data_IF_361257645408
#
_entry.id   IF_361257645408
#
_cell.length_a   1.000
_cell.length_b   1.000
_cell.length_c   1.000
_cell.angle_alpha   90.00
_cell.angle_beta   90.00
_cell.angle_gamma   90.00
#
_symmetry.space_group_name_H-M   'P 1'
#
loop_
_entity.id
_entity.type
_entity.pdbx_description
1 polymer ?
#
# COMPACT_ATOMS: atom_id res chain seq x y z
N UNK A 1 -11.14 -8.18 -16.07
CA UNK A 1 -10.28 -8.33 -14.21
C UNK A 1 -11.60 -7.98 -13.26
N UNK A 2 -11.90 -6.83 -13.60
CA UNK A 2 -12.55 -5.98 -12.99
C UNK A 2 -13.75 -6.23 -13.48
N UNK A 3 -14.28 -7.04 -14.37
CA UNK A 3 -15.92 -7.64 -14.64
C UNK A 3 -15.62 -9.01 -14.28
N UNK A 4 -15.35 -9.60 -13.46
CA UNK A 4 -15.47 -10.94 -13.00
C UNK A 4 -16.33 -11.30 -12.12
N UNK A 5 -16.99 -10.45 -11.25
CA UNK A 5 -17.86 -10.58 -10.49
C UNK A 5 -18.11 -9.24 -9.83
N UNK A 6 -19.21 -9.60 -9.24
CA UNK A 6 -19.91 -8.26 -8.45
C UNK A 6 -18.68 -7.36 -7.44
N UNK A 7 -18.20 -8.13 -6.46
CA UNK A 7 -16.69 -7.64 -5.14
C UNK A 7 -15.65 -7.22 -6.15
N UNK A 8 -16.01 -7.49 -7.48
CA UNK A 8 -14.18 -7.52 -8.27
C UNK A 8 -13.85 -5.76 -8.36
N UNK A 9 -15.11 -4.80 -8.20
CA UNK A 9 -14.78 -3.51 -8.70
C UNK A 9 -14.98 -2.82 -6.70
N UNK A 10 -14.80 -3.45 -6.10
CA UNK A 10 -14.38 -3.05 -4.27
C UNK A 10 -12.93 -3.59 -3.94
N UNK A 11 -13.18 -2.91 -3.11
CA UNK A 11 -11.69 -3.23 -2.49
C UNK A 11 -12.06 -4.08 -1.16
N UNK A 12 -11.03 -4.97 -1.22
CA UNK A 12 -10.71 -5.99 -0.14
C UNK A 12 -9.74 -6.07 0.99
N UNK A 13 -9.14 -5.32 0.54
CA UNK A 13 -8.02 -4.76 1.01
C UNK A 13 -6.91 -3.60 0.82
N UNK A 14 -6.54 -2.78 1.83
CA UNK A 14 -5.02 -1.76 1.74
C UNK A 14 -4.07 -2.12 2.63
N UNK A 15 -3.05 -1.29 2.52
CA UNK A 15 -2.17 -1.95 3.28
C UNK A 15 -1.19 -0.81 2.64
N UNK A 16 0.31 -0.61 3.79
CA UNK A 16 1.85 1.09 3.71
C UNK A 16 2.39 -0.16 3.49
N UNK A 17 3.19 -0.05 2.45
CA UNK A 17 4.78 -0.45 2.73
C UNK A 17 5.59 -0.01 3.52
N UNK A 18 6.37 -0.84 3.96
CA UNK A 18 7.25 -0.75 5.57
C UNK A 18 8.91 -1.50 4.93
N UNK A 19 8.49 -1.91 4.27
CA UNK A 19 10.38 -2.75 3.73
C UNK A 19 10.64 -1.73 3.00
N UNK A 20 11.86 -1.12 3.89
CA UNK A 20 12.42 -0.59 2.90
C UNK A 20 13.89 -0.21 2.62
N UNK A 21 14.16 -1.65 2.30
CA UNK A 21 15.20 -2.52 1.94
C UNK A 21 15.12 -2.96 0.47
N UNK A 22 13.33 -2.62 0.01
CA UNK A 22 12.92 -3.50 -1.06
C UNK A 22 13.57 -1.83 -1.57
N UNK A 23 13.91 -1.32 -2.73
CA UNK A 23 14.00 -0.08 -3.47
C UNK A 23 13.43 0.21 -4.87
N UNK A 24 13.03 -1.19 -5.81
CA UNK A 24 13.03 -0.89 -6.85
C UNK A 24 11.74 -2.18 -7.20
N UNK A 25 10.64 -1.85 -7.98
CA UNK A 25 9.92 -3.14 -8.33
C UNK A 25 10.59 -4.13 -9.06
N UNK A 26 10.43 -5.36 -8.38
CA UNK A 26 10.77 -6.59 -8.86
C UNK A 26 10.14 -7.56 -10.04
N UNK A 27 8.82 -6.87 -10.45
CA UNK A 27 7.86 -7.57 -11.14
C UNK A 27 7.32 -8.92 -10.59
N UNK A 28 7.19 -8.79 -8.72
CA UNK A 28 6.96 -10.13 -8.29
C UNK A 28 6.20 -9.45 -7.01
N UNK A 29 4.50 -9.78 -7.27
CA UNK A 29 4.03 -9.22 -6.13
C UNK A 29 4.34 -8.80 -4.88
N UNK A 30 4.62 -9.82 -4.14
CA UNK A 30 5.20 -10.31 -3.02
C UNK A 30 6.42 -9.65 -2.51
N UNK A 31 7.02 -9.36 -3.51
CA UNK A 31 8.11 -8.14 -2.80
C UNK A 31 7.73 -6.74 -3.12
N UNK A 32 6.93 -6.47 -4.07
CA UNK A 32 6.31 -4.72 -4.30
C UNK A 32 5.48 -4.44 -3.65
N UNK A 33 4.89 -4.85 -3.45
CA UNK A 33 3.66 -4.62 -2.06
C UNK A 33 4.32 -4.22 -1.00
N UNK A 34 5.34 -4.74 -0.80
CA UNK A 34 6.23 -4.43 0.67
C UNK A 34 7.04 -3.39 0.40
N UNK A 35 7.45 -2.88 -0.47
CA UNK A 35 8.74 -1.62 -0.95
C UNK A 35 8.04 -0.42 -0.03
N UNK A 36 9.07 -0.18 1.06
CA UNK A 36 9.02 0.92 1.94
C UNK A 36 8.95 2.67 1.17
N UNK A 37 7.79 3.20 1.80
CA UNK A 37 7.05 4.23 1.05
C UNK A 37 5.59 3.81 0.01
N UNK A 38 5.68 2.93 -0.46
CA UNK A 38 4.56 2.36 -1.78
C UNK A 38 3.22 2.01 -0.10
N UNK A 39 2.04 1.60 -1.37
CA UNK A 39 0.52 1.40 -0.47
C UNK A 39 0.34 0.58 -1.59
N UNK A 40 -0.94 -0.47 -1.15
CA UNK A 40 -1.65 -1.15 -1.93
C UNK A 40 -2.80 -0.81 -1.84
N UNK A 41 -3.81 -0.90 -3.03
CA UNK A 41 -5.61 -1.53 -2.71
C UNK A 41 -5.40 -2.56 -3.66
N UNK A 42 -6.82 -3.50 -2.89
CA UNK A 42 -6.27 -4.83 -3.56
C UNK A 42 -8.03 -4.83 -4.04
N UNK A 43 -8.71 -4.48 -5.21
CA UNK A 43 -10.12 -5.05 -5.36
C UNK A 43 -10.02 -6.60 -5.54
N UNK A 44 -11.06 -6.77 -5.62
CA UNK A 44 -11.71 -8.14 -4.86
C UNK A 44 -11.74 -8.29 -3.73
N UNK A 45 -11.40 -9.39 -3.05
CA UNK A 45 -11.95 -10.76 -1.80
C UNK A 45 -11.17 -10.48 -0.53
N UNK A 46 -11.77 -9.64 0.27
CA UNK A 46 -11.29 -9.75 1.65
C UNK A 46 -10.62 -10.76 1.77
N UNK A 47 -9.71 -10.86 3.08
CA UNK A 47 -9.10 -11.79 3.57
C UNK A 47 -10.31 -12.31 5.17
N UNK A 48 -10.34 -13.38 5.21
CA UNK A 48 -10.96 -13.82 6.60
C UNK A 48 -10.51 -13.06 7.45
N UNK A 49 -9.28 -12.88 7.92
CA UNK A 49 -9.05 -12.31 8.98
C UNK A 49 -8.83 -10.50 9.22
N UNK A 50 -9.25 -10.12 8.05
CA UNK A 50 -9.57 -8.56 7.96
C UNK A 50 -10.46 -7.98 7.00
N UNK A 51 -11.59 -8.92 7.66
CA UNK A 51 -12.41 -9.00 7.10
C UNK A 51 -13.60 -7.62 6.55
N UNK A 52 -13.93 -7.07 5.53
CA UNK A 52 -14.64 -6.30 5.25
C UNK A 52 -15.99 -6.83 4.73
N UNK A 53 -16.20 -7.64 4.80
CA UNK A 53 -17.70 -8.30 3.72
C UNK A 53 -16.91 -8.22 2.42
N UNK A 54 -16.39 -7.64 1.19
CA UNK A 54 -16.04 -7.91 0.05
C UNK A 54 -15.94 -9.17 -0.17
N UNK A 55 -16.52 -10.22 -1.05
CA UNK A 55 -16.56 -11.21 -1.79
C UNK A 55 -16.41 -11.25 -3.16
N UNK A 56 -15.23 -11.52 -3.54
CA UNK A 56 -14.63 -11.87 -5.17
C UNK A 56 -13.99 -13.12 -5.39
N UNK A 57 -13.72 -13.12 -6.51
CA UNK A 57 -12.86 -14.46 -7.18
C UNK A 57 -11.62 -13.68 -7.37
N UNK A 58 -11.38 -12.99 -7.70
CA UNK A 58 -10.05 -12.00 -7.63
C UNK A 58 -9.98 -11.82 -6.10
N UNK A 59 -8.41 -11.36 -6.14
CA UNK A 59 -7.70 -10.48 -5.25
C UNK A 59 -6.39 -9.93 -6.14
N UNK A 60 -6.43 -9.17 -5.97
CA UNK A 60 -5.37 -8.39 -7.37
C UNK A 60 -4.68 -7.03 -6.52
N UNK A 61 -3.65 -7.02 -6.11
CA UNK A 61 -2.47 -6.28 -5.33
C UNK A 61 -2.25 -5.03 -6.32
N UNK A 62 -2.34 -3.87 -6.49
CA UNK A 62 -2.14 -2.85 -7.19
C UNK A 62 -1.52 -2.09 -6.35
N UNK A 63 -0.02 -1.82 -6.67
CA UNK A 63 1.11 -0.91 -5.95
C UNK A 63 1.38 0.34 -6.53
N UNK A 64 1.20 1.31 -5.45
CA UNK A 64 1.56 2.88 -6.07
C UNK A 64 2.66 3.29 -4.63
N UNK A 65 4.06 3.51 -5.37
CA UNK A 65 5.07 3.93 -4.79
C UNK A 65 4.83 5.22 -4.82
N UNK A 66 4.88 6.71 -3.34
CA UNK A 66 4.87 7.25 -3.27
C UNK A 66 6.08 8.43 -2.83
N UNK A 67 7.60 7.39 -3.04
CA UNK A 67 8.49 7.96 -2.95
C UNK A 67 9.44 9.30 -3.90
N UNK A 68 9.13 10.24 -3.85
CA UNK A 68 9.70 11.48 -4.48
C UNK A 68 10.08 11.08 -5.86
N UNK A 69 10.78 9.98 -5.96
CA UNK A 69 11.47 9.18 -7.67
C UNK A 69 9.97 8.72 -8.55
N UNK A 70 9.25 8.65 -7.60
CA UNK A 70 8.36 8.13 -8.22
C UNK A 70 6.82 9.23 -8.91
N UNK A 71 6.98 10.21 -7.86
CA UNK A 71 6.32 11.38 -8.19
C UNK A 71 5.83 11.57 -6.84
N UNK A 72 6.09 11.01 -5.40
CA UNK A 72 5.38 11.53 -3.95
C UNK A 72 4.39 11.25 -3.87
N UNK A 73 4.05 11.78 -2.83
CA UNK A 73 2.43 11.80 -2.61
C UNK A 73 2.26 11.97 -0.92
N UNK A 74 0.78 12.25 -0.34
CA UNK A 74 0.42 11.71 0.93
C UNK A 74 -0.27 10.75 1.28
N UNK A 75 -0.62 10.69 2.57
CA UNK A 75 -1.66 9.40 3.06
C UNK A 75 -2.28 10.34 4.41
N UNK A 76 -3.63 10.62 4.61
CA UNK A 76 -3.56 11.18 5.78
C UNK A 76 -4.99 10.18 6.48
N UNK A 77 -5.01 10.54 7.44
CA UNK A 77 -6.34 9.36 8.32
C UNK A 77 -6.93 10.56 9.02
N UNK A 78 -8.22 10.51 9.14
CA UNK A 78 -9.28 11.85 9.45
C UNK A 78 -8.92 13.47 9.43
N UNK A 79 -7.50 13.20 8.56
CA UNK A 79 -7.42 15.09 8.14
C UNK A 79 -6.11 15.03 8.65
N UNK A 80 -5.37 14.22 9.18
CA UNK A 80 -4.30 14.23 10.11
C UNK A 80 -2.68 13.67 8.71
N UNK A 81 -2.18 14.48 8.15
CA UNK A 81 -1.39 13.26 7.26
C UNK A 81 -0.68 12.79 8.04
N UNK A 82 -0.34 11.11 7.63
CA UNK A 82 0.58 10.58 8.44
C UNK A 82 1.46 10.13 7.23
N UNK A 83 1.84 9.86 6.56
CA UNK A 83 2.91 9.83 5.69
C UNK A 83 2.87 11.09 4.56
N UNK A 84 3.97 11.91 3.86
CA UNK A 84 4.28 12.33 2.93
C UNK A 84 5.60 12.16 2.23
N UNK A 85 5.81 11.74 0.75
CA UNK A 85 6.57 11.39 0.15
C UNK A 85 7.12 9.79 0.63
N UNK A 86 6.68 9.05 0.94
CA UNK A 86 6.64 7.39 1.55
C UNK A 86 7.28 8.01 3.40
N UNK A 87 7.51 9.07 3.87
CA UNK A 87 7.92 9.07 4.92
C UNK A 87 7.18 9.18 6.11
N UNK A 88 6.89 8.63 7.40
CA UNK A 88 5.88 8.67 8.15
C UNK A 88 6.57 9.97 9.10
N UNK A 89 5.43 10.57 9.21
CA UNK A 89 5.33 11.80 10.20
C UNK A 89 5.40 12.16 11.68
N UNK A 90 4.29 11.25 12.23
CA UNK A 90 4.06 11.41 13.80
C UNK A 90 5.20 10.81 14.17
N UNK A 91 5.45 11.49 15.81
CA UNK A 91 6.81 11.16 16.20
C UNK A 91 6.93 10.07 16.46
N UNK A 92 5.77 8.95 17.16
CA UNK A 92 6.16 7.53 17.56
C UNK A 92 5.81 6.99 16.80
N UNK A 93 5.83 7.25 14.71
CA UNK A 93 5.77 6.23 13.70
C UNK A 93 7.18 6.52 13.32
N UNK A 94 8.41 7.19 13.94
CA UNK A 94 9.48 7.57 12.86
C UNK A 94 10.23 6.53 12.71
N UNK A 95 10.26 5.16 13.98
CA UNK A 95 10.80 4.32 13.80
C UNK A 95 10.53 3.44 12.08
N UNK A 96 9.48 3.35 11.86
CA UNK A 96 8.91 2.70 10.27
C UNK A 96 9.79 3.65 9.38
N UNK A 97 10.34 4.40 9.42
CA UNK A 97 11.51 5.46 8.44
C UNK A 97 12.93 4.75 8.60
N UNK A 98 13.45 3.72 9.13
CA UNK A 98 14.42 3.26 9.16
C UNK A 98 15.09 2.60 8.16
N UNK A 99 16.17 3.09 7.37
CA UNK A 99 16.40 2.80 6.09
C UNK A 99 15.81 3.18 4.79
N UNK A 100 15.09 3.95 4.89
CA UNK A 100 13.90 4.22 4.07
C UNK A 100 15.23 5.88 3.74
N UNK A 101 15.52 5.61 2.39
CA UNK A 101 16.21 6.75 1.96
C UNK A 101 15.58 8.19 2.33
N UNK A 102 16.32 9.00 2.42
CA UNK A 102 16.20 10.64 1.99
C UNK A 102 16.49 10.95 0.86
N UNK A 103 15.72 11.19 0.11
CA UNK A 103 15.92 12.00 -1.32
C UNK A 103 16.49 13.48 -1.20
#
# INVERSE_FOLDING_TARGET
MLDADEGARHIGEWSLGTNNRVKHPMLDTLFDEKIGGSFHLTPGQAYDEADNGNRSRIHWDLVLIQTPEYGGGEIAFDGEVIRRDGRFLPDDLQGLNEGLDVA
#
